data_IF_244347999474
#
_entry.id   IF_244347999474
#
_cell.length_a   1.000
_cell.length_b   1.000
_cell.length_c   1.000
_cell.angle_alpha   90.00
_cell.angle_beta   90.00
_cell.angle_gamma   90.00
#
_symmetry.space_group_name_H-M   'P 1'
#
loop_
_entity.id
_entity.type
_entity.pdbx_description
1 polymer ?
#
# COMPACT_ATOMS: atom_id res chain seq x y z
N UNK A 1 14.70 25.20 4.72
CA UNK A 1 14.79 23.98 5.87
C UNK A 1 15.15 22.57 5.34
N UNK A 2 13.68 22.16 4.38
CA UNK A 2 13.61 20.88 3.89
C UNK A 2 14.87 20.45 3.04
N UNK A 3 14.89 21.77 1.81
CA UNK A 3 16.41 21.00 0.96
C UNK A 3 17.70 21.06 1.32
N UNK A 4 17.75 22.00 2.85
CA UNK A 4 18.75 21.86 3.34
C UNK A 4 19.96 22.91 2.88
N UNK A 5 19.69 23.79 2.07
CA UNK A 5 20.27 24.82 0.59
C UNK A 5 19.76 25.85 0.26
N UNK A 6 19.87 26.41 -1.04
CA UNK A 6 18.77 27.76 -1.51
C UNK A 6 18.22 26.91 -2.82
N UNK A 7 18.51 25.48 -3.42
CA UNK A 7 17.97 24.64 -4.20
C UNK A 7 18.29 22.91 -3.85
N UNK A 8 17.41 22.20 -5.26
CA UNK A 8 17.31 20.43 -4.54
C UNK A 8 19.03 20.23 -4.95
N UNK A 9 19.37 19.22 -4.38
CA UNK A 9 20.71 19.20 -4.02
C UNK A 9 20.93 17.58 -3.34
N UNK A 10 22.49 17.45 -3.78
CA UNK A 10 22.95 15.88 -2.56
C UNK A 10 22.20 15.98 -0.72
N UNK A 11 22.28 16.96 -0.21
CA UNK A 11 21.64 17.09 1.26
C UNK A 11 20.25 16.85 1.05
N UNK A 12 19.69 17.08 -0.06
CA UNK A 12 18.46 17.09 0.00
C UNK A 12 18.11 15.97 -0.46
N UNK A 13 18.62 15.13 -1.59
CA UNK A 13 18.61 13.39 -1.90
C UNK A 13 18.95 12.18 -0.71
N UNK A 14 19.84 13.01 0.29
CA UNK A 14 20.24 12.22 1.09
C UNK A 14 19.34 11.87 2.42
N UNK A 15 18.60 13.21 2.62
CA UNK A 15 17.34 13.17 3.51
C UNK A 15 16.49 12.49 2.81
N UNK A 16 16.22 12.60 1.87
CA UNK A 16 14.66 11.76 1.10
C UNK A 16 14.71 10.53 1.33
N UNK A 17 16.22 10.07 1.01
CA UNK A 17 16.41 8.47 0.85
C UNK A 17 15.97 8.25 2.40
N UNK A 18 16.92 8.99 3.68
CA UNK A 18 16.42 8.43 5.13
C UNK A 18 15.11 8.33 5.47
N UNK A 19 14.27 9.21 4.94
CA UNK A 19 12.87 9.31 4.97
C UNK A 19 12.08 8.29 4.53
N UNK A 20 12.17 8.30 3.23
CA UNK A 20 11.49 7.04 2.15
C UNK A 20 12.13 5.83 2.97
N UNK A 21 13.02 5.72 3.65
CA UNK A 21 13.70 4.55 4.23
C UNK A 21 12.66 4.47 5.42
N UNK A 22 12.54 5.18 6.64
CA UNK A 22 11.69 4.82 7.54
C UNK A 22 10.11 5.29 7.71
N UNK A 23 10.14 5.67 7.04
CA UNK A 23 8.09 6.19 6.78
C UNK A 23 7.41 4.71 6.37
N UNK A 24 8.02 3.35 5.28
CA UNK A 24 7.39 2.22 5.66
C UNK A 24 7.02 1.51 6.90
N UNK A 25 8.01 1.51 7.86
CA UNK A 25 7.85 1.19 9.14
C UNK A 25 7.26 1.86 9.64
N UNK A 26 6.94 2.98 10.15
CA UNK A 26 5.99 4.04 10.39
C UNK A 26 4.19 3.68 10.28
N UNK A 27 4.23 3.25 8.89
CA UNK A 27 3.38 3.37 8.18
C UNK A 27 2.86 1.49 8.60
N UNK A 28 3.83 0.72 8.83
CA UNK A 28 2.91 -0.78 9.71
C UNK A 28 2.50 -0.24 11.35
N UNK A 29 3.02 0.70 11.71
CA UNK A 29 2.41 1.05 12.96
C UNK A 29 1.21 1.30 12.79
N UNK A 30 0.89 2.60 11.94
CA UNK A 30 -0.66 2.77 11.72
C UNK A 30 -1.40 1.69 11.25
N UNK A 31 -1.02 0.99 10.33
CA UNK A 31 -1.73 -0.33 9.94
C UNK A 31 -2.17 -0.63 10.68
N UNK A 32 -1.13 -1.32 11.76
CA UNK A 32 -1.66 -2.17 13.19
C UNK A 32 -2.71 -1.33 13.85
N UNK A 33 -2.58 0.04 14.03
CA UNK A 33 -3.87 0.82 14.84
C UNK A 33 -5.07 0.85 14.19
N UNK A 34 -4.88 0.97 12.69
CA UNK A 34 -6.28 0.81 11.92
C UNK A 34 -6.59 -0.56 12.11
N UNK A 35 -6.25 -1.61 12.28
CA UNK A 35 -6.43 -3.04 12.34
C UNK A 35 -7.50 -3.28 13.67
N UNK A 36 -6.91 -2.28 14.56
CA UNK A 36 -7.20 -2.81 15.94
C UNK A 36 -8.51 -1.98 16.05
N UNK A 37 -9.20 -0.42 15.49
CA UNK A 37 -9.89 0.03 15.39
C UNK A 37 -10.97 -0.97 14.74
N UNK A 38 -10.55 -1.26 13.98
CA UNK A 38 -11.21 -1.93 12.57
C UNK A 38 -11.98 -3.36 13.42
N UNK A 39 -11.35 -4.16 14.38
CA UNK A 39 -11.62 -5.28 15.09
C UNK A 39 -12.60 -4.67 15.99
N UNK A 40 -12.66 -3.55 16.72
CA UNK A 40 -13.10 -3.16 18.16
C UNK A 40 -14.76 -2.90 17.34
N UNK A 41 -14.77 -2.56 16.22
CA UNK A 41 -15.67 -2.09 15.71
C UNK A 41 -16.39 -3.13 14.54
N UNK A 42 -15.59 -3.67 13.89
CA UNK A 42 -16.19 -4.51 13.11
C UNK A 42 -16.34 -3.61 11.30
N UNK A 43 -16.42 -4.70 10.54
CA UNK A 43 -16.27 -3.79 9.01
C UNK A 43 -17.75 -4.01 8.68
N UNK A 44 -18.45 -2.92 8.09
CA UNK A 44 -19.56 -2.59 7.26
C UNK A 44 -19.93 -3.85 6.00
N UNK A 45 -21.08 -3.44 5.61
CA UNK A 45 -21.55 -4.56 4.24
C UNK A 45 -22.56 -3.25 3.73
N UNK A 46 -22.70 -3.97 2.71
CA UNK A 46 -23.00 -3.04 1.43
C UNK A 46 -24.40 -2.71 1.51
N UNK A 47 -25.25 -3.18 2.57
CA UNK A 47 -26.88 -2.45 2.92
C UNK A 47 -26.57 -1.52 4.21
N UNK A 48 -25.45 -1.32 4.84
CA UNK A 48 -25.59 -0.60 5.89
C UNK A 48 -26.47 -0.78 6.73
N UNK A 49 -26.34 -1.73 7.53
CA UNK A 49 -27.47 -2.53 8.34
C UNK A 49 -26.85 -3.19 9.64
N UNK A 50 -27.10 -3.34 10.92
CA UNK A 50 -26.40 -3.79 11.84
C UNK A 50 -26.19 -5.50 11.18
N UNK A 51 -25.28 -6.25 10.96
CA UNK A 51 -24.63 -7.34 10.26
C UNK A 51 -23.95 -8.20 11.97
N UNK A 52 -24.45 -8.11 13.15
CA UNK A 52 -24.06 -9.03 14.05
C UNK A 52 -24.79 -10.40 13.92
N UNK A 53 -26.11 -10.17 13.72
CA UNK A 53 -27.23 -11.43 13.82
C UNK A 53 -26.52 -12.38 12.31
N UNK A 54 -25.74 -11.86 11.40
CA UNK A 54 -25.59 -12.67 9.89
C UNK A 54 -23.70 -12.75 9.91
N UNK A 55 -23.10 -13.03 10.83
CA UNK A 55 -21.49 -12.91 10.44
C UNK A 55 -21.23 -14.52 10.19
N UNK A 56 -20.54 -14.69 9.56
CA UNK A 56 -19.79 -15.93 8.90
C UNK A 56 -18.13 -15.61 9.23
N UNK A 57 -17.59 -17.03 10.18
CA UNK A 57 -16.09 -16.88 10.07
C UNK A 57 -14.88 -16.83 9.30
N UNK A 58 -13.87 -16.06 9.35
CA UNK A 58 -13.00 -15.41 8.29
C UNK A 58 -12.81 -16.65 7.84
N UNK A 59 -11.88 -17.71 8.35
CA UNK A 59 -11.88 -19.11 7.81
C UNK A 59 -13.34 -19.52 7.58
N UNK A 60 -13.63 -20.30 6.37
CA UNK A 60 -12.91 -20.36 5.27
C UNK A 60 -13.12 -19.25 4.16
N UNK A 61 -14.25 -18.34 4.74
CA UNK A 61 -14.80 -17.97 3.49
C UNK A 61 -14.13 -16.80 2.96
N UNK A 62 -14.16 -15.98 3.70
CA UNK A 62 -12.65 -14.41 3.52
C UNK A 62 -11.75 -14.72 2.99
N UNK A 63 -10.72 -15.90 3.72
CA UNK A 63 -9.55 -16.36 3.75
C UNK A 63 -9.29 -16.88 2.28
N UNK A 64 -10.25 -17.42 1.21
CA UNK A 64 -10.01 -17.76 0.18
C UNK A 64 -10.58 -17.04 -0.92
N UNK A 65 -11.41 -16.35 -0.67
CA UNK A 65 -11.69 -14.74 -0.89
C UNK A 65 -10.38 -13.67 -1.27
N UNK A 66 -10.15 -13.92 -0.22
CA UNK A 66 -8.99 -12.54 -0.46
C UNK A 66 -7.56 -13.18 -1.28
N UNK A 67 -7.14 -14.84 -0.86
CA UNK A 67 -6.55 -15.39 -1.54
C UNK A 67 -6.57 -15.63 -3.41
N UNK A 68 -7.98 -15.74 -3.91
CA UNK A 68 -7.82 -15.33 -4.98
C UNK A 68 -7.68 -14.26 -5.32
N UNK A 69 -7.99 -13.02 -4.55
CA UNK A 69 -7.59 -11.57 -5.06
C UNK A 69 -6.12 -11.48 -5.02
N UNK A 70 -5.41 -11.97 -3.83
CA UNK A 70 -3.94 -11.93 -4.27
C UNK A 70 -3.36 -12.85 -5.60
N UNK A 71 -3.99 -13.86 -6.07
CA UNK A 71 -3.53 -14.91 -7.67
C UNK A 71 -3.93 -13.79 -8.88
N UNK A 72 -5.04 -12.62 -8.61
CA UNK A 72 -5.35 -12.05 -9.29
C UNK A 72 -4.34 -10.65 -9.47
N UNK A 73 -3.80 -10.03 -8.02
CA UNK A 73 -3.51 -8.73 -8.59
C UNK A 73 -1.89 -9.24 -8.63
N UNK A 74 -1.30 -10.47 -8.37
CA UNK A 74 0.08 -11.33 -8.66
C UNK A 74 -0.61 -11.27 -10.29
N UNK A 75 -1.31 -11.87 -11.00
CA UNK A 75 -0.94 -11.67 -12.12
C UNK A 75 -1.08 -10.65 -12.89
N UNK A 76 -1.85 -9.49 -12.35
CA UNK A 76 -1.76 -8.03 -12.76
C UNK A 76 -0.69 -7.33 -12.74
N UNK A 77 -0.03 -7.53 -11.98
CA UNK A 77 1.43 -7.30 -11.26
C UNK A 77 2.73 -7.93 -12.19
N UNK A 78 2.48 -8.79 -12.15
CA UNK A 78 3.42 -10.05 -13.21
C UNK A 78 3.68 -9.46 -15.04
N UNK A 79 2.17 -9.12 -15.39
CA UNK A 79 2.14 -8.49 -16.27
C UNK A 79 2.73 -7.17 -16.69
N UNK A 80 2.65 -6.29 -16.08
CA UNK A 80 3.55 -5.26 -15.92
C UNK A 80 5.50 -5.25 -15.65
N UNK A 81 5.66 -6.13 -14.70
CA UNK A 81 6.78 -6.26 -14.85
C UNK A 81 7.84 -7.29 -15.79
N UNK A 82 6.76 -8.05 -16.61
CA UNK A 82 7.13 -9.23 -17.10
C UNK A 82 7.09 -8.62 -18.81
N UNK A 83 6.04 -8.21 -18.93
CA UNK A 83 5.75 -7.65 -20.66
C UNK A 83 5.84 -6.45 -20.86
N UNK A 84 5.81 -5.49 -19.83
CA UNK A 84 5.62 -3.73 -20.33
C UNK A 84 6.22 -3.26 -19.18
N UNK A 85 7.61 -3.28 -18.69
CA UNK A 85 7.65 -2.97 -17.73
C UNK A 85 8.03 -1.13 -17.68
N UNK A 86 7.69 -0.58 -19.26
CA UNK A 86 7.67 1.34 -18.78
C UNK A 86 6.67 1.47 -19.15
N UNK A 87 5.26 1.12 -19.13
CA UNK A 87 3.98 1.35 -19.39
C UNK A 87 3.55 2.16 -18.05
N UNK A 88 4.09 2.10 -16.75
CA UNK A 88 3.77 3.28 -16.00
C UNK A 88 4.98 4.37 -16.11
N UNK A 89 6.19 4.14 -16.44
CA UNK A 89 7.10 5.32 -16.04
C UNK A 89 7.23 6.26 -17.13
N UNK A 90 7.54 7.14 -16.78
CA UNK A 90 8.09 8.59 -17.33
C UNK A 90 9.34 8.41 -18.66
N UNK A 91 9.19 8.62 -19.79
CA UNK A 91 10.65 8.13 -20.12
C UNK A 91 11.51 9.62 -20.11
N UNK A 92 11.03 10.53 -19.24
CA UNK A 92 11.77 11.52 -19.18
C UNK A 92 13.35 11.18 -17.65
N UNK A 93 12.65 9.97 -16.86
CA UNK A 93 13.41 9.60 -15.72
C UNK A 93 14.87 8.48 -16.04
N UNK A 94 14.65 8.90 -17.25
CA UNK A 94 16.02 7.58 -18.26
C UNK A 94 17.10 8.92 -18.26
N UNK A 95 16.58 9.95 -18.27
CA UNK A 95 17.91 11.22 -18.61
C UNK A 95 18.43 11.35 -17.25
N UNK A 96 20.00 12.19 -16.90
CA UNK A 96 20.23 13.23 -15.65
C UNK A 96 19.69 14.21 -15.53
N UNK A 97 18.99 14.28 -14.53
CA UNK A 97 18.47 15.37 -13.75
C UNK A 97 18.88 16.66 -13.68
#
# INVERSE_FOLDING_TARGET
>A
LAWGGYSVNTWTLNRFYSFHFILPFLMVVLIGCHLTLLHEYGSSNPLGVDSRGMMVPFYPYYFYSDLLGLVAGIGCFSYFLLLEPYLLVDPLNYEEA
#
